data_IF_301948764045
#
_entry.id   IF_301948764045
#
_cell.length_a   1.000
_cell.length_b   1.000
_cell.length_c   1.000
_cell.angle_alpha   90.00
_cell.angle_beta   90.00
_cell.angle_gamma   90.00
#
_symmetry.space_group_name_H-M   'P 1'
#
loop_
_entity.id
_entity.type
_entity.pdbx_description
1 polymer ?
#
# COMPACT_ATOMS: atom_id res chain seq x y z
N UNK A 1 5.48 0.06 -7.45
CA UNK A 1 5.69 0.11 -6.15
C UNK A 1 4.89 -1.23 -5.74
N UNK A 2 4.91 -1.78 -4.02
CA UNK A 2 4.37 -2.51 -3.02
C UNK A 2 5.04 -2.34 -2.12
N UNK A 3 3.98 -2.57 -0.90
CA UNK A 3 3.17 -2.45 0.24
C UNK A 3 2.92 -4.11 0.60
N UNK A 4 3.14 -4.32 2.27
CA UNK A 4 2.40 -5.50 2.93
C UNK A 4 2.16 -4.90 3.85
N UNK A 5 1.31 -5.46 4.48
CA UNK A 5 0.38 -5.51 5.99
C UNK A 5 0.04 -6.83 6.37
N UNK A 6 0.08 -7.05 7.80
CA UNK A 6 0.09 -8.30 8.12
C UNK A 6 -1.58 -7.51 8.57
N UNK A 7 -2.98 -7.66 8.52
CA UNK A 7 -4.09 -7.18 9.20
C UNK A 7 -4.59 -7.20 10.60
N UNK A 8 -3.93 -7.84 11.00
CA UNK A 8 -3.90 -8.55 12.42
C UNK A 8 -3.08 -6.95 13.41
N UNK A 9 -2.04 -6.14 12.78
CA UNK A 9 -1.06 -5.49 13.31
C UNK A 9 -1.43 -4.53 12.60
N UNK A 10 -2.68 -4.09 12.68
CA UNK A 10 -3.11 -2.65 12.09
C UNK A 10 -3.25 -1.08 12.99
N UNK A 11 -2.86 -1.07 13.86
CA UNK A 11 -3.23 0.27 14.43
C UNK A 11 -1.90 1.03 13.92
N UNK A 12 -2.17 1.90 14.10
CA UNK A 12 -1.46 3.14 13.54
C UNK A 12 -1.10 4.44 14.42
N UNK A 13 0.38 4.52 14.41
CA UNK A 13 1.00 5.94 15.06
C UNK A 13 -0.07 7.27 14.88
N UNK A 14 -1.01 7.80 15.84
CA UNK A 14 -1.84 9.40 15.88
C UNK A 14 -0.48 10.15 15.51
N UNK A 15 0.86 9.99 15.70
CA UNK A 15 1.67 11.32 15.71
C UNK A 15 2.35 11.43 14.21
N UNK A 16 2.42 9.81 13.65
CA UNK A 16 3.77 10.29 12.52
C UNK A 16 2.54 9.81 11.22
N UNK A 17 1.49 9.29 11.37
CA UNK A 17 0.70 8.95 10.12
C UNK A 17 0.01 10.09 9.43
N UNK A 18 0.09 9.95 8.15
CA UNK A 18 -0.49 10.78 7.03
C UNK A 18 -1.73 10.12 6.13
N UNK A 19 -2.17 10.57 5.54
CA UNK A 19 -3.25 10.05 4.30
C UNK A 19 -2.55 9.16 3.55
N UNK A 20 -1.13 9.81 2.70
CA UNK A 20 -0.43 8.84 2.05
C UNK A 20 0.65 8.33 2.70
N UNK A 21 0.77 8.09 3.81
CA UNK A 21 1.96 7.06 4.82
C UNK A 21 1.11 7.17 5.97
N UNK A 22 0.73 6.03 5.89
CA UNK A 22 0.54 4.88 7.45
C UNK A 22 1.75 4.44 7.95
N UNK A 23 1.87 5.26 9.15
CA UNK A 23 2.81 4.59 10.02
C UNK A 23 2.03 3.77 11.17
N UNK A 24 2.86 2.72 10.84
CA UNK A 24 1.95 1.31 11.97
C UNK A 24 2.88 1.30 13.29
N UNK A 25 2.20 0.97 14.44
CA UNK A 25 3.30 1.03 15.89
C UNK A 25 3.44 -0.69 15.71
N UNK A 26 2.83 -1.35 15.34
CA UNK A 26 3.19 -3.16 15.15
C UNK A 26 3.27 -3.43 16.63
N UNK A 27 2.60 -3.05 17.61
CA UNK A 27 2.73 -2.97 19.16
C UNK A 27 1.95 -4.67 19.87
N UNK A 28 0.87 -4.47 19.23
CA UNK A 28 -0.02 -5.25 19.59
C UNK A 28 -0.51 -6.26 18.20
N UNK A 29 -0.85 -7.50 18.28
CA UNK A 29 -1.80 -8.17 17.94
C UNK A 29 -3.81 -8.30 18.33
N UNK A 30 -3.94 -7.70 16.74
CA UNK A 30 -5.98 -7.52 17.56
C UNK A 30 -6.27 -8.86 16.36
N UNK A 31 -6.61 -9.77 17.31
CA UNK A 31 -7.64 -11.02 16.41
C UNK A 31 -8.27 -10.33 15.33
N UNK A 32 -8.67 -11.08 14.52
CA UNK A 32 -9.51 -11.06 13.32
C UNK A 32 -10.27 -12.01 13.38
N UNK A 33 -11.91 -11.98 13.38
CA UNK A 33 -13.09 -12.95 13.15
C UNK A 33 -13.92 -12.91 12.22
N UNK A 34 -13.87 -14.74 11.96
CA UNK A 34 -14.52 -14.92 10.54
C UNK A 34 -15.61 -14.05 10.48
N UNK A 35 -15.94 -13.39 9.25
CA UNK A 35 -16.51 -12.71 8.52
C UNK A 35 -16.53 -11.06 9.02
N UNK A 36 -15.56 -10.58 10.14
CA UNK A 36 -15.38 -9.25 10.43
C UNK A 36 -15.00 -8.59 9.44
N UNK A 37 -15.52 -7.24 8.85
CA UNK A 37 -15.18 -6.09 8.05
C UNK A 37 -14.24 -5.78 8.96
N UNK A 38 -13.21 -5.13 8.28
CA UNK A 38 -11.80 -3.97 9.28
C UNK A 38 -11.25 -3.55 8.04
N UNK A 39 -10.94 -2.14 8.59
CA UNK A 39 -10.33 -1.34 8.06
C UNK A 39 -8.64 -1.71 8.20
N UNK A 40 -7.88 -1.32 6.71
CA UNK A 40 -6.08 -1.68 7.00
C UNK A 40 -5.91 -1.29 5.94
N UNK A 41 -4.88 -0.05 6.48
CA UNK A 41 -3.97 0.89 5.70
C UNK A 41 -2.65 0.17 5.21
N UNK A 42 -2.10 -0.16 3.92
CA UNK A 42 -1.14 -0.80 3.57
C UNK A 42 -0.29 0.55 2.70
N UNK A 43 1.10 0.91 3.29
CA UNK A 43 1.97 1.94 3.00
C UNK A 43 2.36 1.30 2.02
N UNK A 44 2.30 1.71 0.58
CA UNK A 44 3.17 1.53 -0.44
C UNK A 44 4.72 2.19 -0.22
N UNK A 45 5.91 1.77 -0.62
CA UNK A 45 6.58 1.96 -0.90
C UNK A 45 6.98 3.34 -2.13
N UNK A 46 7.75 4.78 -1.51
CA UNK A 46 7.68 5.32 -2.72
C UNK A 46 8.38 5.34 -4.00
N UNK A 47 8.20 5.86 -4.87
CA UNK A 47 8.02 5.34 -6.33
C UNK A 47 7.75 6.73 -7.33
N UNK A 48 8.46 6.99 -7.88
CA UNK A 48 7.74 7.95 -9.25
C UNK A 48 8.05 7.36 -9.99
N UNK A 49 6.71 7.10 -10.89
CA UNK A 49 6.77 6.57 -12.69
C UNK A 49 5.35 7.18 -13.30
N UNK A 50 6.23 7.77 -14.54
CA UNK A 50 5.59 8.62 -15.13
C UNK A 50 4.49 8.31 -16.56
N UNK A 51 3.31 8.05 -16.15
CA UNK A 51 2.68 7.25 -17.43
C UNK A 51 2.17 8.30 -18.66
N UNK A 52 2.54 7.13 -19.59
CA UNK A 52 2.30 8.36 -21.26
C UNK A 52 1.23 7.82 -21.39
N UNK A 53 0.62 8.59 -22.55
CA UNK A 53 -0.81 8.36 -23.03
C UNK A 53 -1.21 6.74 -23.62
N UNK A 54 -2.14 6.00 -22.69
CA UNK A 54 -2.08 4.86 -23.00
C UNK A 54 -1.79 3.90 -22.13
N UNK A 55 -1.23 4.04 -20.79
CA UNK A 55 -0.75 3.69 -20.18
C UNK A 55 -2.02 3.10 -19.17
N UNK A 56 -1.35 2.19 -18.03
CA UNK A 56 -2.75 2.07 -17.27
C UNK A 56 -1.99 1.55 -15.80
N UNK A 57 -2.29 2.25 -14.71
CA UNK A 57 -2.14 1.68 -13.78
C UNK A 57 -2.78 0.48 -13.26
N UNK A 58 -2.36 -0.82 -12.43
CA UNK A 58 -3.02 -1.45 -11.90
C UNK A 58 -2.62 -2.17 -11.03
N UNK A 59 -3.48 -1.86 -9.60
CA UNK A 59 -3.00 -2.64 -8.44
C UNK A 59 -3.71 -4.21 -8.13
N UNK A 60 -2.80 -4.59 -7.85
CA UNK A 60 -2.76 -5.94 -7.73
C UNK A 60 -2.95 -6.45 -5.74
N UNK A 61 -3.63 -6.48 -5.14
CA UNK A 61 -3.98 -7.19 -4.01
C UNK A 61 -3.55 -8.89 -3.63
N UNK A 62 -2.73 -9.45 -3.12
CA UNK A 62 -2.51 -10.86 -2.99
C UNK A 62 -2.42 -10.95 -1.26
N UNK A 63 -2.96 -12.30 -1.20
CA UNK A 63 -2.61 -13.07 0.82
C UNK A 63 -1.47 -13.56 0.60
N UNK A 64 -0.36 -13.15 -0.41
CA UNK A 64 0.99 -13.97 -0.15
C UNK A 64 2.33 -12.84 -1.00
N UNK A 65 3.52 -13.23 -0.50
CA UNK A 65 4.67 -12.17 -1.59
C UNK A 65 4.18 -12.67 -2.73
N UNK A 66 4.22 -11.07 -3.37
CA UNK A 66 4.03 -11.03 -5.17
C UNK A 66 5.37 -11.70 -5.62
N UNK A 67 6.66 -11.80 -5.44
CA UNK A 67 7.38 -11.94 -5.85
C UNK A 67 7.81 -14.06 -5.40
N UNK A 68 8.04 -14.37 -6.32
CA UNK A 68 8.67 -15.92 -6.49
C UNK A 68 9.82 -15.83 -5.39
N UNK A 69 9.82 -17.09 -4.81
CA UNK A 69 11.18 -17.43 -4.05
C UNK A 69 12.08 -17.81 -4.79
N UNK A 70 13.28 -17.52 -5.09
CA UNK A 70 13.89 -17.92 -6.30
C UNK A 70 15.30 -18.36 -5.51
N UNK A 71 16.24 -19.91 -5.96
CA UNK A 71 17.25 -19.37 -4.90
C UNK A 71 18.56 -18.77 -5.78
N UNK A 72 18.40 -18.58 -6.92
CA UNK A 72 19.35 -17.90 -7.71
C UNK A 72 19.29 -16.03 -7.16
N UNK A 73 17.99 -15.80 -7.18
CA UNK A 73 17.92 -14.32 -7.40
C UNK A 73 16.79 -13.72 -6.01
N UNK A 74 17.28 -12.68 -5.93
CA UNK A 74 16.18 -12.20 -4.87
C UNK A 74 16.45 -12.62 -3.54
N UNK A 75 15.49 -12.87 -2.43
CA UNK A 75 15.56 -12.69 -0.51
C UNK A 75 16.05 -13.61 -0.33
N UNK A 76 16.38 -15.20 -0.77
CA UNK A 76 16.57 -16.17 -0.31
C UNK A 76 18.34 -15.94 0.11
N UNK A 77 17.71 -16.65 1.66
CA UNK A 77 16.88 -17.61 2.06
C UNK A 77 15.75 -16.98 3.35
N UNK A 78 15.51 -16.14 3.14
CA UNK A 78 14.59 -15.60 3.42
C UNK A 78 13.60 -14.99 3.05
N UNK A 79 12.43 -14.91 3.89
CA UNK A 79 11.36 -14.92 3.58
C UNK A 79 10.13 -14.98 4.57
N UNK A 80 8.89 -14.38 3.76
CA UNK A 80 7.67 -14.27 4.97
C UNK A 80 7.01 -15.16 5.53
N UNK A 81 6.97 -15.51 6.34
CA UNK A 81 6.43 -16.31 7.32
C UNK A 81 4.79 -16.27 6.61
N UNK A 82 4.63 -18.27 6.16
CA UNK A 82 3.57 -18.63 5.25
C UNK A 82 2.13 -18.71 6.85
N UNK A 83 1.25 -18.65 6.72
CA UNK A 83 -0.02 -18.57 7.67
C UNK A 83 -0.82 -19.69 7.08
N UNK A 84 -1.49 -20.48 7.47
CA UNK A 84 -2.96 -21.41 6.90
C UNK A 84 -3.76 -20.01 6.37
N UNK A 85 -4.60 -21.03 5.48
CA UNK A 85 -4.68 -20.57 4.02
C UNK A 85 -5.93 -20.13 4.47
N UNK A 86 -7.02 -18.95 3.68
CA UNK A 86 -7.91 -18.16 3.65
C UNK A 86 -8.50 -17.55 2.52
N UNK A 87 -9.97 -17.27 2.68
CA UNK A 87 -10.42 -16.46 1.55
C UNK A 87 -10.36 -15.13 1.99
N UNK A 88 -9.70 -13.93 1.39
CA UNK A 88 -9.83 -12.89 1.68
C UNK A 88 -11.20 -11.72 0.98
N UNK A 89 -11.94 -10.99 1.53
CA UNK A 89 -12.93 -10.33 0.78
C UNK A 89 -12.84 -8.63 0.89
N UNK A 90 -12.52 -8.25 -0.36
CA UNK A 90 -12.41 -6.65 -0.15
C UNK A 90 -13.36 -5.73 -0.75
N UNK A 91 -13.56 -5.21 0.52
CA UNK A 91 -15.26 -4.61 0.06
C UNK A 91 -14.81 -3.15 -0.60
N UNK A 92 -15.29 -2.93 -1.40
CA UNK A 92 -15.72 -1.41 -2.07
C UNK A 92 -17.20 -0.88 -2.07
N UNK A 93 -17.27 0.08 -1.95
CA UNK A 93 -18.71 0.82 -2.39
C UNK A 93 -19.20 2.28 -1.17
N UNK A 94 -19.91 3.27 -1.23
CA UNK A 94 -19.83 4.28 -0.40
C UNK A 94 -19.62 4.23 1.03
N UNK A 95 -20.44 2.24 1.79
CA UNK A 95 -20.51 2.16 3.09
C UNK A 95 -19.05 1.56 3.80
N UNK A 96 -18.08 1.18 2.33
CA UNK A 96 -16.89 0.58 2.61
C UNK A 96 -16.01 1.16 1.27
N UNK A 97 -15.35 2.52 1.54
CA UNK A 97 -14.78 3.58 0.72
C UNK A 97 -12.80 2.96 0.21
N UNK A 98 -12.99 1.99 0.27
CA UNK A 98 -11.29 0.89 -0.39
C UNK A 98 -11.20 2.04 -1.76
N UNK A 99 -9.87 2.55 -1.21
CA UNK A 99 -9.07 3.69 -2.07
C UNK A 99 -7.56 3.45 -2.26
N UNK A 100 -7.05 3.30 -3.49
CA UNK A 100 -5.71 3.72 -3.48
C UNK A 100 -5.30 5.40 -3.57
N UNK A 101 -4.80 6.05 -2.69
CA UNK A 101 -3.95 7.08 -2.07
C UNK A 101 -2.87 7.24 -3.40
N UNK A 102 -2.64 8.63 -4.28
CA UNK A 102 -1.48 8.63 -5.10
C UNK A 102 -0.72 10.00 -5.11
N UNK A 103 0.45 10.25 -4.53
CA UNK A 103 0.87 11.62 -4.94
C UNK A 103 1.24 11.82 -6.71
N UNK A 104 0.83 13.14 -7.11
CA UNK A 104 0.68 12.99 -8.56
C UNK A 104 1.06 14.41 -8.64
N UNK A 105 1.91 14.33 -9.97
CA UNK A 105 2.77 15.70 -10.60
C UNK A 105 2.53 15.65 -11.60
N UNK A 106 2.05 17.11 -12.12
CA UNK A 106 2.24 17.42 -13.91
C UNK A 106 3.59 17.40 -14.26
N UNK A 107 3.57 17.03 -15.79
CA UNK A 107 4.69 16.88 -16.66
C UNK A 107 4.83 18.31 -16.62
N UNK A 108 6.19 18.79 -15.83
CA UNK A 108 6.50 20.17 -16.38
C UNK A 108 6.55 20.81 -17.75
N UNK A 109 6.35 21.82 -17.39
CA UNK A 109 5.37 22.52 -18.67
C UNK A 109 4.05 22.65 -19.13
N UNK A 110 3.41 22.03 -18.19
CA UNK A 110 1.49 21.94 -18.44
C UNK A 110 0.79 23.39 -18.61
N UNK A 111 -0.17 23.56 -19.04
CA UNK A 111 -0.40 24.75 -18.67
C UNK A 111 -1.31 25.14 -17.27
N UNK A 112 -0.61 25.84 -16.33
CA UNK A 112 -1.20 26.23 -14.94
C UNK A 112 -0.17 26.24 -13.97
N UNK A 113 1.00 26.04 -14.42
CA UNK A 113 1.82 25.82 -12.77
C UNK A 113 2.62 27.26 -12.66
N UNK A 114 2.52 27.86 -11.73
CA UNK A 114 3.36 28.87 -10.94
C UNK A 114 3.91 27.77 -10.07
N UNK A 115 5.43 28.12 -9.45
CA UNK A 115 5.95 27.87 -8.51
C UNK A 115 6.99 27.21 -8.50
N UNK A 116 8.30 28.08 -8.78
CA UNK A 116 9.32 28.13 -7.93
C UNK A 116 9.96 29.10 -7.34
N UNK A 117 8.97 29.62 -6.40
CA UNK A 117 9.29 30.88 -5.22
C UNK A 117 9.52 30.80 -4.03
N UNK A 118 9.52 29.14 -3.35
CA UNK A 118 9.90 28.56 -2.41
C UNK A 118 9.60 27.17 -2.29
N UNK A 119 11.29 27.19 -2.10
CA UNK A 119 11.89 25.65 -2.05
C UNK A 119 13.21 26.55 -1.52
N UNK A 120 12.80 25.80 -0.17
CA UNK A 120 14.63 26.01 0.69
C UNK A 120 15.51 25.94 0.03
#
# INVERSE_FOLDING_TARGET
SYGWQRAGFRDLDPELTTDLHPVHTFERRVPIRPGEVIPVDIELREHATRFRAGEELRLVVRGRWVHSRNPVTGSFPAGYVRRRGGTAIIHTGPEHPSSLLLGHRHPTGSPGEPWLEKAP
#
